data_IF_117565271110
#
_entry.id   IF_117565271110
#
_cell.length_a   1.000
_cell.length_b   1.000
_cell.length_c   1.000
_cell.angle_alpha   90.00
_cell.angle_beta   90.00
_cell.angle_gamma   90.00
#
_symmetry.space_group_name_H-M   'P 1'
#
loop_
_entity.id
_entity.type
_entity.pdbx_description
1 polymer ?
#
# COMPACT_ATOMS: atom_id res chain seq x y z
N UNK A 1 -21.74 4.66 -24.74
CA UNK A 1 -22.10 3.74 -25.80
C UNK A 1 -21.70 2.62 -26.31
N UNK A 2 -19.98 2.13 -26.68
CA UNK A 2 -19.82 1.61 -27.04
C UNK A 2 -19.50 0.40 -25.65
N UNK A 3 -18.76 0.97 -24.84
CA UNK A 3 -18.78 -0.02 -23.21
C UNK A 3 -20.09 -0.44 -23.08
N UNK A 4 -20.82 -0.03 -22.91
CA UNK A 4 -22.47 -0.40 -22.37
C UNK A 4 -22.46 -1.61 -23.73
N UNK A 5 -22.38 -1.47 -24.75
CA UNK A 5 -22.79 -2.28 -25.66
C UNK A 5 -22.27 -3.44 -25.65
N UNK A 6 -20.74 -2.94 -25.16
CA UNK A 6 -19.89 -4.54 -25.05
C UNK A 6 -20.44 -5.21 -23.68
N UNK A 7 -20.66 -4.79 -22.65
CA UNK A 7 -21.35 -5.30 -21.06
C UNK A 7 -22.24 -5.95 -21.42
N UNK A 8 -23.44 -5.71 -22.12
CA UNK A 8 -24.62 -6.56 -22.38
C UNK A 8 -24.21 -7.89 -22.92
N UNK A 9 -23.04 -7.57 -24.53
CA UNK A 9 -22.93 -8.77 -24.68
C UNK A 9 -22.01 -10.03 -24.24
N UNK A 10 -21.13 -9.40 -23.05
CA UNK A 10 -20.25 -10.42 -22.23
C UNK A 10 -21.26 -10.67 -21.57
N UNK A 11 -22.10 -10.67 -20.53
CA UNK A 11 -23.49 -10.65 -19.91
C UNK A 11 -24.29 -11.51 -20.93
N UNK A 12 -24.45 -11.81 -21.51
CA UNK A 12 -25.45 -12.36 -22.84
C UNK A 12 -24.57 -13.72 -22.77
N UNK A 13 -23.33 -13.18 -23.39
CA UNK A 13 -22.10 -14.42 -23.42
C UNK A 13 -22.36 -15.27 -22.45
N UNK A 14 -22.18 -14.99 -21.12
CA UNK A 14 -22.13 -15.31 -19.72
C UNK A 14 -22.88 -16.34 -19.69
N UNK A 15 -23.98 -15.96 -19.33
CA UNK A 15 -25.68 -16.42 -19.33
C UNK A 15 -25.79 -17.46 -20.40
N UNK A 16 -25.71 -17.40 -21.62
CA UNK A 16 -25.23 -18.47 -22.25
C UNK A 16 -24.72 -19.65 -22.12
N UNK A 17 -23.38 -19.83 -21.81
CA UNK A 17 -22.42 -20.60 -21.33
C UNK A 17 -22.95 -20.99 -19.53
N UNK A 18 -23.45 -20.75 -18.85
CA UNK A 18 -23.91 -20.99 -17.65
C UNK A 18 -24.70 -21.75 -18.14
N UNK A 19 -26.27 -21.56 -18.93
CA UNK A 19 -27.19 -22.01 -19.21
C UNK A 19 -26.41 -23.34 -19.69
N UNK A 20 -25.49 -23.71 -21.09
CA UNK A 20 -25.51 -24.70 -21.76
C UNK A 20 -24.37 -25.49 -20.87
N UNK A 21 -23.91 -24.89 -19.79
CA UNK A 21 -22.96 -25.85 -18.71
C UNK A 21 -24.50 -26.57 -18.05
N UNK A 22 -25.46 -26.15 -17.21
CA UNK A 22 -26.29 -26.88 -16.53
C UNK A 22 -26.86 -27.70 -17.14
N UNK A 23 -27.52 -27.47 -18.51
CA UNK A 23 -27.86 -28.41 -19.28
C UNK A 23 -26.72 -29.59 -19.87
N UNK A 24 -25.44 -29.21 -19.57
CA UNK A 24 -24.95 -30.70 -19.83
C UNK A 24 -24.69 -31.45 -18.61
N UNK A 25 -24.64 -30.78 -17.17
CA UNK A 25 -24.63 -32.07 -16.24
C UNK A 25 -25.75 -32.52 -15.93
N UNK A 26 -27.05 -31.79 -16.33
CA UNK A 26 -28.20 -32.47 -16.12
C UNK A 26 -28.14 -33.53 -16.67
N UNK A 27 -27.37 -33.64 -18.33
CA UNK A 27 -27.96 -34.99 -18.83
C UNK A 27 -26.92 -36.13 -18.75
N UNK A 28 -25.58 -35.80 -17.84
CA UNK A 28 -25.31 -36.51 -17.09
C UNK A 28 -25.72 -36.84 -15.86
N UNK A 29 -26.47 -36.76 -15.31
CA UNK A 29 -27.15 -36.73 -13.91
C UNK A 29 -28.25 -37.75 -14.38
N UNK A 30 -29.08 -37.57 -15.10
CA UNK A 30 -29.80 -38.23 -16.26
C UNK A 30 -29.44 -39.57 -16.05
N UNK A 31 -28.12 -39.62 -17.18
CA UNK A 31 -27.71 -41.11 -17.31
C UNK A 31 -27.07 -41.78 -16.12
N UNK A 32 -26.32 -41.16 -14.66
CA UNK A 32 -25.55 -41.49 -14.00
C UNK A 32 -26.84 -41.81 -12.97
N UNK A 33 -27.85 -41.40 -12.92
CA UNK A 33 -28.71 -41.14 -11.51
C UNK A 33 -28.30 -40.82 -10.28
N UNK A 34 -27.17 -39.96 -10.36
CA UNK A 34 -26.55 -39.40 -9.21
C UNK A 34 -26.12 -37.82 -9.29
N UNK A 35 -27.06 -36.96 -8.54
CA UNK A 35 -26.50 -35.65 -8.36
C UNK A 35 -25.43 -35.19 -8.26
N UNK A 36 -25.16 -33.84 -8.89
CA UNK A 36 -23.86 -33.63 -8.77
C UNK A 36 -23.43 -32.09 -8.73
N UNK A 37 -24.13 -31.69 -7.02
CA UNK A 37 -24.50 -30.19 -6.51
C UNK A 37 -22.88 -29.53 -6.54
N UNK A 38 -22.24 -29.94 -6.35
CA UNK A 38 -20.69 -29.22 -6.32
C UNK A 38 -20.34 -28.94 -8.17
N UNK A 39 -20.66 -29.78 -8.75
CA UNK A 39 -20.31 -29.65 -10.14
C UNK A 39 -21.15 -28.81 -10.92
N UNK A 40 -22.44 -28.10 -10.23
CA UNK A 40 -23.57 -28.06 -11.15
C UNK A 40 -23.58 -26.12 -10.52
N UNK A 41 -22.79 -25.65 -9.40
CA UNK A 41 -22.52 -24.82 -8.87
C UNK A 41 -21.12 -24.12 -8.56
N UNK A 42 -20.14 -24.98 -8.10
CA UNK A 42 -18.69 -24.38 -8.42
C UNK A 42 -17.95 -24.07 -9.66
N UNK A 43 -18.18 -25.17 -10.43
CA UNK A 43 -17.83 -24.94 -12.04
C UNK A 43 -18.38 -24.01 -12.79
N UNK A 44 -19.44 -23.36 -12.89
CA UNK A 44 -20.30 -22.52 -13.14
C UNK A 44 -19.14 -21.48 -14.37
N UNK A 45 -19.08 -21.24 -15.74
CA UNK A 45 -18.38 -20.51 -16.09
C UNK A 45 -18.45 -18.76 -15.82
N UNK A 46 -19.45 -18.51 -15.23
CA UNK A 46 -19.85 -17.09 -14.79
C UNK A 46 -18.86 -17.02 -13.30
N UNK A 47 -18.73 -18.10 -12.52
CA UNK A 47 -18.08 -18.00 -10.74
C UNK A 47 -16.98 -18.41 -11.22
N UNK A 48 -16.51 -19.56 -12.18
CA UNK A 48 -14.76 -19.25 -12.96
C UNK A 48 -14.24 -18.16 -13.38
N UNK A 49 -14.73 -17.28 -13.79
CA UNK A 49 -14.38 -15.67 -14.07
C UNK A 49 -14.23 -15.17 -13.19
N UNK A 50 -15.66 -14.81 -12.41
CA UNK A 50 -15.33 -14.14 -11.36
C UNK A 50 -13.78 -14.37 -9.69
N UNK A 51 -13.96 -16.04 -10.09
CA UNK A 51 -12.81 -16.15 -9.26
C UNK A 51 -11.36 -15.73 -9.96
N UNK A 52 -11.19 -16.08 -11.09
CA UNK A 52 -9.88 -15.49 -11.79
C UNK A 52 -10.21 -13.87 -11.76
N UNK A 53 -10.65 -13.41 -12.20
CA UNK A 53 -10.08 -11.66 -11.62
C UNK A 53 -10.35 -11.40 -10.33
N UNK A 54 -10.94 -11.97 -9.40
CA UNK A 54 -10.79 -11.59 -7.55
C UNK A 54 -9.34 -12.32 -7.45
N UNK A 55 -8.78 -13.27 -7.85
CA UNK A 55 -7.72 -13.90 -7.65
C UNK A 55 -6.40 -12.64 -8.36
N UNK A 56 -6.59 -12.45 -9.69
CA UNK A 56 -5.83 -11.36 -10.51
C UNK A 56 -5.47 -10.12 -9.54
N UNK A 57 -6.82 -9.66 -9.07
CA UNK A 57 -6.37 -8.51 -8.59
C UNK A 57 -6.34 -8.34 -7.00
N UNK A 58 -6.15 -9.49 -6.41
CA UNK A 58 -5.73 -9.91 -5.12
C UNK A 58 -3.79 -9.54 -5.25
N UNK A 59 -3.67 -10.45 -6.64
CA UNK A 59 -2.23 -10.63 -6.68
C UNK A 59 -1.90 -9.23 -6.78
N UNK A 60 -2.10 -8.41 -7.75
CA UNK A 60 -1.92 -7.29 -8.70
C UNK A 60 -1.96 -6.42 -6.82
N UNK A 61 -2.36 -6.40 -5.76
CA UNK A 61 -2.84 -5.25 -4.74
C UNK A 61 -1.33 -5.70 -3.57
N UNK A 62 -1.28 -7.51 -3.88
CA UNK A 62 -0.15 -7.49 -2.58
C UNK A 62 1.36 -7.19 -3.70
N UNK A 63 1.21 -6.99 -4.58
CA UNK A 63 2.64 -6.76 -5.59
C UNK A 63 2.40 -5.09 -5.10
N UNK A 64 1.19 -4.59 -5.37
CA UNK A 64 1.12 -2.69 -5.12
C UNK A 64 1.59 -2.23 -3.87
N UNK A 65 1.15 -3.37 -2.73
CA UNK A 65 1.68 -2.65 -1.59
C UNK A 65 2.69 -3.01 -1.02
N UNK A 66 3.43 -3.98 -1.90
CA UNK A 66 5.32 -4.82 -1.11
C UNK A 66 5.74 -3.29 -1.73
N UNK A 67 5.71 -3.05 -3.28
CA UNK A 67 6.39 -2.54 -4.02
C UNK A 67 6.57 -0.92 -3.24
N UNK A 68 5.24 -0.37 -2.94
CA UNK A 68 5.12 1.09 -2.33
C UNK A 68 5.67 1.03 -1.13
N UNK A 69 5.70 0.05 -0.05
CA UNK A 69 6.11 -0.10 1.37
C UNK A 69 7.53 -0.40 1.11
N UNK A 70 8.27 -1.13 -0.01
CA UNK A 70 10.10 -1.35 0.19
C UNK A 70 10.73 -0.33 -0.58
N UNK A 71 9.64 0.18 -1.15
CA UNK A 71 11.01 1.48 -2.47
C UNK A 71 10.47 2.94 -2.29
N UNK A 72 9.09 2.88 -2.24
CA UNK A 72 8.61 4.35 -2.43
C UNK A 72 8.68 5.31 -0.88
N UNK A 73 8.00 4.67 0.17
CA UNK A 73 8.43 4.48 1.60
C UNK A 73 9.63 4.98 1.85
N UNK A 74 10.46 4.34 1.62
CA UNK A 74 11.82 4.45 2.14
C UNK A 74 11.93 5.81 1.59
N UNK A 75 12.53 5.79 0.20
CA UNK A 75 12.76 7.15 -0.41
C UNK A 75 12.23 8.32 -0.33
N UNK A 76 11.07 8.27 -0.16
CA UNK A 76 10.03 9.20 0.35
C UNK A 76 10.47 9.91 1.83
N UNK A 77 10.61 8.63 2.31
CA UNK A 77 10.92 9.00 4.35
C UNK A 77 12.74 10.01 4.03
N UNK A 78 13.41 9.09 3.32
CA UNK A 78 14.61 9.57 3.09
C UNK A 78 14.71 10.99 2.64
N UNK A 79 14.10 11.37 1.24
CA UNK A 79 14.27 13.08 0.99
C UNK A 79 13.77 13.80 2.13
N UNK A 80 12.38 13.50 3.03
CA UNK A 80 11.72 14.40 3.85
C UNK A 80 13.21 15.12 5.41
N UNK A 81 13.78 13.55 5.14
CA UNK A 81 14.74 13.49 6.33
C UNK A 81 15.94 14.72 5.96
N UNK A 82 15.83 14.81 4.40
CA UNK A 82 17.46 15.69 3.64
C UNK A 82 16.15 17.05 3.90
N UNK A 83 15.00 16.99 3.19
CA UNK A 83 14.16 18.61 3.94
C UNK A 83 14.44 19.09 5.04
N UNK A 84 14.33 18.80 6.36
CA UNK A 84 14.41 18.67 7.64
C UNK A 84 15.69 18.83 8.12
N UNK A 85 17.20 18.54 7.41
CA UNK A 85 18.34 18.46 7.80
C UNK A 85 18.81 19.79 7.11
N UNK A 86 18.33 20.37 6.16
CA UNK A 86 18.89 21.35 5.54
C UNK A 86 17.67 22.48 6.35
N UNK A 87 16.74 22.09 6.97
CA UNK A 87 15.98 23.25 7.18
C UNK A 87 16.39 23.69 8.98
N UNK A 88 16.98 22.09 9.89
CA UNK A 88 17.71 22.60 11.00
C UNK A 88 18.93 23.10 10.81
N UNK A 89 19.84 23.19 9.88
CA UNK A 89 21.15 23.75 9.31
C UNK A 89 20.47 25.31 9.36
N UNK A 90 19.66 25.43 7.86
CA UNK A 90 19.11 27.30 8.05
C UNK A 90 18.41 27.65 9.59
N UNK A 91 18.19 26.33 10.31
CA UNK A 91 17.53 27.67 11.83
C UNK A 91 18.44 27.99 12.63
N UNK A 92 19.72 27.25 12.84
CA UNK A 92 21.32 27.24 13.45
C UNK A 92 21.73 28.22 12.83
N UNK A 93 21.87 28.76 11.64
CA UNK A 93 22.02 29.92 11.17
C UNK A 93 22.23 30.81 11.51
N UNK A 94 20.07 30.89 11.01
CA UNK A 94 19.72 32.29 11.81
C UNK A 94 19.49 32.54 13.48
N UNK A 95 19.88 31.50 14.17
CA UNK A 95 19.08 31.86 15.46
C UNK A 95 20.57 31.46 16.47
N UNK A 96 21.78 31.04 15.87
CA UNK A 96 23.06 30.46 16.59
C UNK A 96 22.77 29.35 17.32
N UNK A 97 21.79 28.21 17.58
CA UNK A 97 21.42 27.14 17.43
C UNK A 97 20.61 26.00 17.31
N UNK A 98 20.39 24.87 17.16
CA UNK A 98 19.99 23.89 17.14
C UNK A 98 18.27 23.83 18.16
N UNK A 99 17.05 23.53 17.29
CA UNK A 99 15.68 23.66 18.01
C UNK A 99 16.18 22.14 18.93
N UNK A 100 15.44 22.73 19.92
CA UNK A 100 15.12 21.54 20.91
C UNK A 100 14.11 20.42 20.54
N UNK A 101 13.29 21.13 19.66
CA UNK A 101 12.59 19.73 19.42
C UNK A 101 12.30 20.18 18.24
N UNK A 102 11.82 18.72 16.82
CA UNK A 102 11.12 18.82 15.76
C UNK A 102 10.17 19.60 15.66
N UNK A 103 8.77 19.86 16.80
CA UNK A 103 8.12 20.75 16.53
C UNK A 103 8.36 22.33 16.22
N UNK A 104 9.07 22.50 16.80
CA UNK A 104 9.71 24.34 16.84
C UNK A 104 10.01 24.34 15.53
N UNK A 105 10.05 23.70 14.49
CA UNK A 105 10.35 23.95 12.90
C UNK A 105 9.36 24.04 12.27
N UNK A 106 8.18 22.90 12.75
CA UNK A 106 6.87 22.41 12.23
C UNK A 106 6.22 23.80 12.77
N UNK A 107 6.16 24.12 13.32
CA UNK A 107 4.93 25.11 14.29
C UNK A 107 3.65 24.73 13.66
N UNK A 108 2.97 26.32 13.27
CA UNK A 108 1.41 26.29 12.59
C UNK A 108 1.61 26.25 11.02
N UNK A 109 2.78 25.83 10.23
CA UNK A 109 2.76 26.08 8.71
C UNK A 109 2.35 24.51 8.39
N UNK A 110 1.06 24.33 7.36
CA UNK A 110 0.30 23.44 7.30
C UNK A 110 1.57 22.57 5.83
N UNK A 111 2.64 23.43 5.82
CA UNK A 111 3.42 22.26 4.59
C UNK A 111 3.97 21.90 5.36
N UNK A 112 4.31 21.78 6.38
CA UNK A 112 5.76 21.19 7.64
C UNK A 112 4.64 20.12 7.99
N UNK A 113 3.56 19.62 8.52
CA UNK A 113 2.63 19.15 9.19
C UNK A 113 3.37 17.31 8.97
N UNK A 114 3.87 16.60 7.51
CA UNK A 114 4.26 16.29 6.83
C UNK A 114 5.24 15.14 8.54
N UNK A 115 5.94 16.71 8.38
CA UNK A 115 7.32 16.36 9.09
C UNK A 115 7.18 15.53 10.00
N UNK A 116 5.54 15.55 11.14
CA UNK A 116 5.70 14.86 12.50
C UNK A 116 5.89 13.75 12.14
N UNK A 117 5.59 13.16 11.67
CA UNK A 117 5.84 11.63 10.95
C UNK A 117 6.02 11.12 9.67
N UNK A 118 7.13 9.47 9.80
CA UNK A 118 7.72 8.93 8.63
C UNK A 118 6.38 8.86 7.88
N UNK A 119 6.78 7.85 6.52
CA UNK A 119 6.13 7.29 5.85
C UNK A 119 5.41 5.92 6.55
N UNK A 120 5.90 5.53 7.27
CA UNK A 120 5.05 4.52 8.33
C UNK A 120 4.13 5.58 9.81
N UNK A 121 3.97 6.62 9.25
CA UNK A 121 2.96 7.33 10.31
C UNK A 121 3.75 7.09 11.51
N UNK A 122 4.90 6.90 11.96
CA UNK A 122 5.68 6.88 12.95
C UNK A 122 6.52 8.26 13.25
N UNK A 123 6.56 8.74 14.64
CA UNK A 123 7.61 10.18 15.07
C UNK A 123 8.76 9.64 14.38
N UNK A 124 9.48 10.68 14.35
CA UNK A 124 10.38 10.80 14.32
C UNK A 124 11.33 10.92 15.00
N UNK A 125 12.24 10.18 15.51
CA UNK A 125 12.90 10.85 16.67
C UNK A 125 14.36 11.53 16.27
N UNK A 126 14.21 12.90 16.94
CA UNK A 126 15.76 14.22 16.72
C UNK A 126 16.05 14.16 18.21
N UNK A 127 17.27 13.93 18.11
CA UNK A 127 18.53 14.30 19.35
C UNK A 127 19.62 15.18 18.82
N UNK A 128 19.28 15.93 20.06
CA UNK A 128 21.25 16.55 19.64
C UNK A 128 22.15 16.02 20.36
N UNK A 129 23.17 16.07 19.72
CA UNK A 129 24.47 15.29 20.04
C UNK A 129 26.17 15.95 20.13
N UNK A 130 26.83 16.08 21.10
CA UNK A 130 28.19 16.46 20.98
C UNK A 130 27.94 17.80 21.64
N UNK A 131 26.82 18.14 22.58
CA UNK A 131 26.94 19.29 23.40
C UNK A 131 26.46 20.18 22.55
N UNK A 132 25.59 20.04 22.06
CA UNK A 132 24.91 21.14 21.31
C UNK A 132 24.92 21.25 19.20
N UNK A 133 26.52 20.69 19.45
CA UNK A 133 26.81 20.92 18.05
C UNK A 133 26.70 19.83 16.72
N UNK A 134 26.02 18.90 17.03
CA UNK A 134 25.59 18.38 16.12
C UNK A 134 23.84 17.84 16.63
N UNK A 135 23.40 17.12 15.35
CA UNK A 135 22.00 16.58 15.50
C UNK A 135 22.31 15.06 14.75
N UNK A 136 20.96 14.35 15.15
CA UNK A 136 20.39 13.54 14.60
C UNK A 136 19.19 13.27 14.42
N UNK A 137 18.72 12.90 13.21
CA UNK A 137 17.04 12.78 12.98
C UNK A 137 17.29 11.10 12.68
N UNK A 138 16.59 10.57 13.16
CA UNK A 138 16.11 9.22 12.86
C UNK A 138 14.48 8.73 12.78
N UNK A 139 13.92 7.99 11.63
CA UNK A 139 12.82 7.53 11.55
C UNK A 139 13.03 5.46 12.14
N UNK A 140 12.20 5.15 12.61
CA UNK A 140 11.69 4.37 13.04
C UNK A 140 11.32 2.69 12.16
N UNK A 141 11.46 3.39 10.71
CA UNK A 141 11.20 2.13 9.66
C UNK A 141 9.92 1.51 10.07
N UNK A 142 10.01 0.17 9.24
CA UNK A 142 8.66 -0.07 9.40
C UNK A 142 8.42 -1.19 10.43
N UNK A 143 9.59 -1.71 11.26
CA UNK A 143 9.33 -1.95 12.60
C UNK A 143 9.53 -1.62 13.75
N UNK A 144 9.86 -0.70 13.44
CA UNK A 144 8.86 0.84 14.63
C UNK A 144 9.88 0.66 16.30
N UNK A 145 11.18 0.27 16.21
CA UNK A 145 11.70 0.23 17.31
C UNK A 145 13.34 0.72 16.63
N UNK A 146 14.08 1.97 17.56
CA UNK A 146 15.02 2.51 17.65
C UNK A 146 15.98 1.64 17.44
N UNK A 147 17.44 1.94 16.70
CA UNK A 147 18.24 1.03 16.88
C UNK A 147 17.92 -0.27 15.84
N UNK A 148 17.61 -0.14 14.94
CA UNK A 148 17.42 -1.77 13.92
C UNK A 148 17.96 -1.24 12.46
N UNK A 149 17.99 -2.05 12.20
CA UNK A 149 18.42 -2.06 10.85
C UNK A 149 18.02 -1.36 9.62
N UNK A 150 16.83 -1.00 9.94
CA UNK A 150 15.50 -0.30 9.45
C UNK A 150 15.75 0.57 9.60
N UNK A 151 15.88 1.24 10.02
CA UNK A 151 16.31 3.09 10.71
C UNK A 151 16.82 3.42 9.89
N UNK A 152 16.04 4.93 8.96
CA UNK A 152 16.60 6.28 8.17
C UNK A 152 17.18 6.66 9.26
N UNK A 153 18.96 7.09 8.78
CA UNK A 153 19.28 8.20 9.40
C UNK A 153 19.66 9.29 8.45
N UNK A 154 19.89 10.55 9.11
CA UNK A 154 20.40 12.14 8.74
C UNK A 154 21.95 11.69 8.25
N UNK A 155 22.64 10.86 8.83
CA UNK A 155 23.88 10.74 8.78
C UNK A 155 24.63 11.28 7.16
#
# INVERSE_FOLDING_TARGET
MIETILSILVDFGLLREDYLHKKRIRKKEEHDGKKRPFQNYLFQPSLIIFCILIFVTSISSVLFFTYHSTTIIPKNTQNEILEIRERVENYKETLGYYPKELNDLIRNNPLRQKWKTDGWNRPYSYIIIENGNNFLITSLGPDGKLGTKDDINSK
#
